data_IF_075702930591
#
_entry.id   IF_075702930591
#
_cell.length_a   1.000
_cell.length_b   1.000
_cell.length_c   1.000
_cell.angle_alpha   90.00
_cell.angle_beta   90.00
_cell.angle_gamma   90.00
#
_symmetry.space_group_name_H-M   'P 1'
#
loop_
_entity.id
_entity.type
_entity.pdbx_description
1 polymer ?
#
# COMPACT_ATOMS: atom_id res chain seq x y z
N UNK A 1 -13.18 -3.73 9.06
CA UNK A 1 -12.20 -2.92 10.02
C UNK A 1 -13.25 -1.31 9.21
N UNK A 2 -13.29 -0.29 9.75
CA UNK A 2 -14.60 0.51 9.59
C UNK A 2 -13.87 1.61 9.21
N UNK A 3 -12.62 2.03 8.37
CA UNK A 3 -12.08 2.78 7.60
C UNK A 3 -11.30 2.53 6.31
N UNK A 4 -11.55 1.19 5.99
CA UNK A 4 -10.99 0.68 4.54
C UNK A 4 -9.17 1.09 5.10
N UNK A 5 -8.55 0.64 6.22
CA UNK A 5 -7.46 1.24 6.18
C UNK A 5 -6.67 -0.01 7.12
N UNK A 6 -5.88 -1.11 6.82
CA UNK A 6 -5.45 -1.68 7.32
C UNK A 6 -3.47 -1.77 7.33
N UNK A 7 -2.66 -2.51 8.38
CA UNK A 7 -1.94 -2.57 8.29
C UNK A 7 -1.00 -4.27 8.52
N UNK A 8 -0.06 -4.48 7.51
CA UNK A 8 -0.44 -6.27 7.36
C UNK A 8 1.41 -5.80 7.11
N UNK A 9 1.96 -7.24 7.95
CA UNK A 9 3.16 -7.21 7.68
C UNK A 9 4.03 -7.72 6.63
N UNK A 10 4.44 -7.13 6.19
CA UNK A 10 5.19 -8.04 4.42
C UNK A 10 5.26 -9.63 3.95
N UNK A 11 6.32 -9.91 5.50
CA UNK A 11 6.09 -11.22 5.64
C UNK A 11 4.77 -12.09 5.44
N UNK A 12 3.83 -12.00 5.89
CA UNK A 12 2.57 -12.37 6.03
C UNK A 12 1.78 -12.73 4.19
N UNK A 13 2.08 -11.19 3.63
CA UNK A 13 1.72 -11.02 2.55
C UNK A 13 2.29 -12.12 1.29
N UNK A 14 3.69 -11.90 1.68
CA UNK A 14 4.33 -13.01 0.44
C UNK A 14 4.41 -14.56 1.10
N UNK A 15 3.66 -14.77 2.22
CA UNK A 15 3.56 -16.32 2.48
C UNK A 15 1.97 -16.83 2.06
N UNK A 16 1.03 -15.41 2.05
CA UNK A 16 -0.05 -15.42 1.21
C UNK A 16 -0.36 -15.44 -0.62
N UNK A 17 1.11 -15.45 -1.36
CA UNK A 17 1.42 -15.36 -2.81
C UNK A 17 1.13 -13.61 -3.05
N UNK A 18 1.33 -12.90 -2.23
CA UNK A 18 0.94 -11.59 -2.66
C UNK A 18 2.17 -10.88 -3.66
N UNK A 19 1.83 -10.28 -4.74
CA UNK A 19 2.87 -10.02 -5.77
C UNK A 19 3.25 -8.76 -5.43
N UNK A 20 4.33 -7.49 -5.28
CA UNK A 20 4.42 -6.19 -4.75
C UNK A 20 4.92 -5.82 -6.38
N UNK A 21 5.18 -6.17 -7.31
CA UNK A 21 5.90 -5.81 -8.40
C UNK A 21 4.48 -5.49 -9.46
N UNK A 22 2.85 -5.94 -9.16
CA UNK A 22 1.96 -5.44 -9.99
C UNK A 22 1.02 -4.73 -9.67
N UNK A 23 0.75 -3.55 -10.24
CA UNK A 23 0.35 -2.41 -9.83
C UNK A 23 -0.42 -1.68 -10.82
N UNK A 24 -1.13 -0.65 -11.24
CA UNK A 24 -2.68 -0.08 -11.91
C UNK A 24 -1.58 1.17 -11.84
N UNK A 25 -1.59 1.90 -10.99
CA UNK A 25 -1.34 2.95 -11.02
C UNK A 25 -0.51 3.11 -9.51
N UNK A 26 -0.05 4.32 -9.91
CA UNK A 26 0.52 5.40 -8.22
C UNK A 26 0.39 6.11 -8.21
N UNK A 27 -0.47 6.82 -6.91
CA UNK A 27 -0.38 7.79 -6.44
C UNK A 27 0.65 8.47 -5.43
N UNK A 28 1.42 8.97 -5.27
CA UNK A 28 2.37 9.92 -4.84
C UNK A 28 1.59 11.02 -3.68
N UNK A 29 1.91 10.72 -2.22
CA UNK A 29 1.46 11.68 -1.65
C UNK A 29 2.50 12.25 -0.90
N UNK A 30 2.29 13.38 0.29
CA UNK A 30 3.62 14.23 0.33
C UNK A 30 4.60 13.11 1.24
N UNK A 31 4.11 12.20 2.04
CA UNK A 31 4.71 10.95 3.33
C UNK A 31 4.98 9.99 2.11
N UNK A 32 4.33 9.18 1.74
CA UNK A 32 4.22 7.81 0.86
C UNK A 32 3.62 7.67 -0.39
N UNK A 33 4.04 6.77 -0.88
CA UNK A 33 4.06 6.24 -2.44
C UNK A 33 3.11 5.29 -2.28
N UNK A 34 2.01 5.19 -2.75
CA UNK A 34 0.92 4.29 -2.63
C UNK A 34 1.18 3.77 -4.17
N UNK A 35 0.99 2.12 -3.98
CA UNK A 35 0.60 1.38 -5.51
C UNK A 35 -0.56 0.84 -5.24
N UNK A 36 -1.25 1.02 -6.21
CA UNK A 36 -2.85 0.97 -6.51
C UNK A 36 -2.76 -0.15 -7.40
N UNK A 37 -3.80 -1.29 -6.70
CA UNK A 37 -3.95 -2.44 -7.95
C UNK A 37 -5.73 -2.60 -7.72
N UNK A 38 -6.36 -2.12 -8.62
CA UNK A 38 -7.86 -1.33 -8.61
C UNK A 38 -8.64 -0.71 -7.49
N UNK A 39 -8.97 -1.32 -6.67
CA UNK A 39 -10.05 -0.58 -5.60
C UNK A 39 -9.08 -0.64 -4.33
N UNK A 40 -7.50 -1.09 -4.70
CA UNK A 40 -6.76 -1.43 -2.63
C UNK A 40 -5.52 -0.84 -3.56
N UNK A 41 -4.95 -0.48 -2.91
CA UNK A 41 -3.44 0.21 -2.71
C UNK A 41 -2.66 -0.45 -1.33
N UNK A 42 -1.95 -0.27 -1.44
CA UNK A 42 -0.24 -0.59 -0.89
C UNK A 42 0.53 0.52 -0.46
N UNK A 43 1.11 0.60 0.52
CA UNK A 43 1.88 1.34 0.88
C UNK A 43 3.31 1.03 1.58
N UNK A 44 4.66 0.75 1.34
CA UNK A 44 5.40 0.04 2.21
C UNK A 44 5.81 1.07 3.31
N UNK A 45 5.73 0.40 4.35
CA UNK A 45 5.93 1.20 5.50
C UNK A 45 7.29 0.42 6.58
N UNK A 46 7.80 1.27 7.77
CA UNK A 46 9.14 0.49 8.43
C UNK A 46 8.56 0.89 9.71
N UNK A 47 7.95 -0.11 10.37
CA UNK A 47 7.33 0.19 12.44
C UNK A 47 8.84 -0.37 12.96
N UNK A 48 9.00 0.12 14.08
CA UNK A 48 9.85 -0.37 15.23
C UNK A 48 8.69 -1.37 16.06
N UNK A 49 8.99 -2.56 16.02
CA UNK A 49 8.60 -3.85 16.93
C UNK A 49 8.39 -3.57 17.99
N UNK A 50 7.16 -3.63 18.83
CA UNK A 50 7.16 -3.34 20.43
C UNK A 50 7.27 -4.35 20.91
N UNK A 51 7.72 -5.33 21.25
CA UNK A 51 8.51 -6.70 21.19
C UNK A 51 9.61 -6.92 21.47
N UNK A 52 10.73 -6.43 20.70
CA UNK A 52 12.23 -6.61 20.33
C UNK A 52 13.05 -5.31 19.93
N UNK A 53 11.98 -3.77 19.86
CA UNK A 53 12.70 -2.91 19.20
C UNK A 53 13.27 -2.63 18.03
N UNK A 54 12.99 -4.03 17.27
CA UNK A 54 13.24 -3.97 15.71
C UNK A 54 12.95 -3.33 14.83
N UNK A 55 13.08 -2.73 13.52
CA UNK A 55 12.70 -2.27 12.31
C UNK A 55 11.79 -3.58 11.76
N UNK A 56 10.88 -3.33 11.45
CA UNK A 56 9.79 -4.30 10.64
C UNK A 56 9.12 -4.00 9.66
N UNK A 57 9.07 -4.54 8.57
CA UNK A 57 8.43 -4.06 7.13
C UNK A 57 7.32 -4.57 7.22
N UNK A 58 6.52 -3.22 7.16
CA UNK A 58 5.18 -3.38 6.99
C UNK A 58 4.53 -2.92 5.51
N UNK A 59 3.12 -3.13 5.58
CA UNK A 59 2.30 -2.57 4.24
C UNK A 59 1.16 -2.01 4.88
N UNK A 60 0.97 -0.95 4.51
CA UNK A 60 -0.45 -0.44 4.77
C UNK A 60 -1.04 -0.53 3.56
N UNK A 61 -2.08 -0.85 3.42
CA UNK A 61 -3.28 -1.25 2.94
C UNK A 61 -4.40 -0.65 2.83
N UNK A 62 -5.07 0.17 1.33
CA UNK A 62 -5.84 1.13 1.88
C UNK A 62 -7.16 0.96 0.24
N UNK A 63 -8.44 1.45 0.93
CA UNK A 63 -8.75 1.25 -0.29
C UNK A 63 -8.93 2.82 -1.01
N UNK A 64 -9.02 2.78 -2.01
CA UNK A 64 -8.99 4.24 -3.15
C UNK A 64 -9.83 4.91 -2.76
N UNK A 65 -9.94 6.09 -3.13
CA UNK A 65 -10.97 7.07 -2.36
C UNK A 65 -10.56 7.67 -3.96
N UNK A 66 -11.95 8.84 -3.90
CA UNK A 66 -12.17 9.50 -5.37
C UNK A 66 -10.80 10.08 -5.67
N UNK A 67 -10.87 11.13 -4.58
CA UNK A 67 -9.61 12.20 -5.03
C UNK A 67 -8.57 11.09 -5.24
N UNK A 68 -7.80 9.95 -5.33
CA UNK A 68 -6.82 9.11 -5.84
C UNK A 68 -6.84 8.82 -7.25
N UNK A 69 -8.28 8.91 -7.37
CA UNK A 69 -8.62 8.16 -8.84
C UNK A 69 -7.93 9.76 -10.05
N UNK A 70 -8.09 8.76 -11.47
CA UNK A 70 -7.53 9.73 -12.60
C UNK A 70 -6.08 10.49 -12.17
N UNK A 71 -5.27 10.40 -11.26
CA UNK A 71 -4.20 10.87 -11.13
C UNK A 71 -3.07 10.24 -12.25
N UNK A 72 -3.17 9.03 -12.22
CA UNK A 72 -2.12 8.17 -13.40
C UNK A 72 -3.11 7.76 -14.72
N UNK A 73 -3.43 8.48 -15.58
CA UNK A 73 -4.05 7.84 -16.58
C UNK A 73 -2.98 7.74 -17.60
N UNK A 74 -2.41 6.38 -17.96
CA UNK A 74 -1.76 6.38 -19.23
C UNK A 74 -2.10 6.20 -20.48
N UNK A 75 -3.48 6.58 -20.52
CA UNK A 75 -3.67 6.79 -22.14
C UNK A 75 -4.24 8.70 -22.42
N UNK A 76 -4.09 9.24 -21.04
CA UNK A 76 -4.39 10.45 -20.85
C UNK A 76 -2.98 11.44 -22.28
N UNK A 77 -2.67 11.16 -22.98
CA UNK A 77 -1.60 11.56 -24.14
C UNK A 77 -3.11 12.78 -24.68
#
# INVERSE_FOLDING_TARGET
>A
CPDGKATVRKSRLLEHGFSFQYFSSIYQSHQLTYYFSYEYGFAPIVETSRSDGQPVQKVLIIQSQEHMKGVFDPWAA
#
